data_IF_606021502340
#
_entry.id   IF_606021502340
#
_cell.length_a   1.000
_cell.length_b   1.000
_cell.length_c   1.000
_cell.angle_alpha   90.00
_cell.angle_beta   90.00
_cell.angle_gamma   90.00
#
_symmetry.space_group_name_H-M   'P 1'
#
loop_
_entity.id
_entity.type
_entity.pdbx_description
1 polymer ?
#
# COMPACT_ATOMS: atom_id res chain seq x y z
N UNK A 1 25.71 -40.13 2.56
CA UNK A 1 23.98 -40.05 3.05
C UNK A 1 23.81 -37.85 2.58
N UNK A 2 23.92 -38.20 1.53
CA UNK A 2 23.82 -36.03 1.29
C UNK A 2 22.64 -36.15 0.29
N UNK A 3 21.28 -35.39 1.08
CA UNK A 3 20.13 -34.99 0.02
C UNK A 3 20.57 -33.77 -0.92
N UNK A 4 20.23 -33.76 -1.95
CA UNK A 4 20.59 -32.91 -2.97
C UNK A 4 18.87 -31.88 -2.30
N UNK A 5 19.41 -30.48 -2.95
CA UNK A 5 18.71 -29.34 -2.32
C UNK A 5 17.50 -29.50 -3.86
N UNK A 6 15.98 -29.38 -3.36
CA UNK A 6 15.37 -29.06 -4.38
C UNK A 6 14.97 -27.52 -4.95
N UNK A 7 15.45 -27.49 -6.45
CA UNK A 7 15.56 -26.52 -6.72
C UNK A 7 14.43 -26.22 -7.11
N UNK A 8 13.49 -25.00 -6.53
CA UNK A 8 12.18 -24.45 -6.85
C UNK A 8 12.74 -23.80 -7.93
N UNK A 9 12.49 -24.24 -9.08
CA UNK A 9 11.80 -23.33 -10.47
C UNK A 9 10.93 -22.40 -10.35
N UNK A 10 11.21 -20.81 -9.98
CA UNK A 10 10.49 -20.10 -10.20
C UNK A 10 9.91 -19.71 -11.74
N UNK A 11 8.69 -20.04 -11.71
CA UNK A 11 8.04 -20.07 -12.83
C UNK A 11 8.03 -18.49 -13.29
N UNK A 12 8.09 -18.35 -15.05
CA UNK A 12 8.18 -17.06 -15.37
C UNK A 12 6.83 -17.15 -15.26
N UNK A 13 5.57 -15.75 -15.13
CA UNK A 13 4.64 -14.98 -15.66
C UNK A 13 4.29 -15.08 -17.23
N UNK A 14 4.02 -15.91 -17.94
CA UNK A 14 4.27 -15.68 -18.95
C UNK A 14 3.27 -15.07 -19.20
N UNK A 15 3.36 -13.08 -19.72
CA UNK A 15 2.57 -12.07 -19.65
C UNK A 15 2.18 -12.20 -21.61
N UNK A 16 1.29 -13.13 -22.08
CA UNK A 16 0.94 -13.18 -23.63
C UNK A 16 0.47 -11.71 -23.82
N UNK A 17 1.39 -10.78 -24.28
CA UNK A 17 0.65 -9.84 -24.86
C UNK A 17 0.41 -9.95 -26.44
N UNK A 18 -0.02 -10.89 -26.82
CA UNK A 18 0.24 -10.82 -28.35
C UNK A 18 -1.66 -11.45 -28.66
N UNK A 19 -2.29 -10.92 -27.48
CA UNK A 19 -3.61 -10.83 -28.16
C UNK A 19 -4.32 -9.88 -28.22
N UNK A 20 -4.95 -9.47 -29.44
CA UNK A 20 -5.46 -8.37 -30.09
C UNK A 20 -7.19 -8.02 -28.72
N UNK A 21 -6.82 -6.69 -28.34
CA UNK A 21 -8.07 -6.27 -27.50
C UNK A 21 -9.60 -6.84 -28.46
N UNK A 22 -10.15 -7.95 -27.75
CA UNK A 22 -11.24 -8.24 -28.23
C UNK A 22 -12.28 -6.41 -27.81
N UNK A 23 -12.54 -5.94 -28.43
CA UNK A 23 -13.57 -4.97 -27.98
C UNK A 23 -14.76 -5.71 -27.04
N UNK A 24 -14.10 -5.42 -25.49
CA UNK A 24 -14.39 -5.58 -24.00
C UNK A 24 -15.27 -4.14 -24.20
N UNK A 25 -16.71 -4.62 -24.14
CA UNK A 25 -17.18 -3.27 -23.47
C UNK A 25 -16.99 -2.63 -22.49
N UNK A 26 -16.14 -1.03 -22.85
CA UNK A 26 -16.06 -0.52 -22.19
C UNK A 26 -16.91 -0.66 -19.97
N UNK A 27 -17.94 -0.63 -20.53
CA UNK A 27 -19.04 -1.25 -19.31
C UNK A 27 -18.61 -2.41 -18.35
N UNK A 28 -18.20 -3.77 -18.73
CA UNK A 28 -17.72 -4.67 -18.29
C UNK A 28 -17.19 -5.17 -17.28
N UNK A 29 -15.73 -4.28 -17.17
CA UNK A 29 -15.01 -3.93 -15.66
C UNK A 29 -15.01 -2.81 -15.34
N UNK A 30 -15.28 -2.90 -14.51
CA UNK A 30 -15.43 -0.97 -13.51
C UNK A 30 -13.73 -1.11 -12.30
N UNK A 31 -13.13 -1.62 -12.67
CA UNK A 31 -11.82 -1.65 -12.10
C UNK A 31 -10.67 -1.44 -13.14
N UNK A 32 -11.32 -1.67 -14.46
CA UNK A 32 -10.25 -1.49 -15.50
C UNK A 32 -9.92 0.02 -16.00
N UNK A 33 -11.45 0.78 -15.75
CA UNK A 33 -11.90 1.73 -16.14
C UNK A 33 -11.26 3.27 -15.21
N UNK A 34 -11.26 2.45 -13.50
CA UNK A 34 -11.49 3.90 -12.29
C UNK A 34 -9.78 3.82 -11.99
N UNK A 35 -8.89 3.08 -12.37
CA UNK A 35 -7.67 3.17 -11.86
C UNK A 35 -6.41 3.58 -12.80
N UNK A 36 -6.27 4.86 -13.04
CA UNK A 36 -5.33 5.00 -13.75
C UNK A 36 -3.80 5.08 -13.58
N UNK A 37 -3.06 4.37 -14.66
CA UNK A 37 -1.94 3.66 -14.11
C UNK A 37 -0.35 4.94 -13.76
N UNK A 38 -0.63 6.20 -14.09
CA UNK A 38 -0.08 7.25 -13.43
C UNK A 38 -0.58 7.01 -11.64
N UNK A 39 -1.36 7.01 -11.79
CA UNK A 39 -2.22 7.24 -10.15
C UNK A 39 -1.76 6.12 -9.12
N UNK A 40 -1.77 4.80 -10.13
CA UNK A 40 -1.19 3.71 -9.29
C UNK A 40 -0.08 3.70 -9.10
N UNK A 41 0.81 4.68 -9.68
CA UNK A 41 2.48 5.06 -9.65
C UNK A 41 2.71 5.73 -8.42
N UNK A 42 1.88 7.01 -8.72
CA UNK A 42 1.59 8.07 -7.29
C UNK A 42 1.74 7.25 -6.35
N UNK A 43 0.28 6.80 -5.78
CA UNK A 43 0.58 5.80 -5.09
C UNK A 43 1.58 4.93 -4.43
N UNK A 44 1.80 4.25 -5.10
CA UNK A 44 2.88 3.43 -4.66
C UNK A 44 4.44 4.09 -4.46
N UNK A 45 4.78 5.37 -4.92
CA UNK A 45 5.84 6.06 -4.67
C UNK A 45 5.37 6.74 -3.13
N UNK A 46 4.25 7.39 -3.11
CA UNK A 46 3.84 7.69 -1.58
C UNK A 46 3.58 6.74 -0.26
N UNK A 47 3.21 5.21 -0.85
CA UNK A 47 3.34 3.99 0.11
C UNK A 47 4.85 3.86 0.64
N UNK A 48 5.77 3.75 -0.57
CA UNK A 48 7.13 3.98 -0.29
C UNK A 48 7.50 4.80 0.56
N UNK A 49 7.67 5.93 0.15
CA UNK A 49 8.04 7.58 1.11
C UNK A 49 7.70 7.34 2.16
N UNK A 50 6.22 7.07 2.65
CA UNK A 50 5.73 6.59 3.87
C UNK A 50 6.83 5.48 4.83
N UNK A 51 6.53 4.55 4.52
CA UNK A 51 7.42 3.59 5.00
C UNK A 51 9.11 3.87 5.01
N UNK A 52 9.45 4.71 4.84
CA UNK A 52 11.12 5.20 4.44
C UNK A 52 10.74 5.97 5.89
N UNK A 53 9.53 6.87 5.79
CA UNK A 53 9.19 7.77 6.84
C UNK A 53 9.33 7.08 8.06
N UNK A 54 8.76 6.13 8.68
CA UNK A 54 8.81 5.34 9.67
C UNK A 54 9.81 5.02 10.12
N UNK A 55 10.63 4.29 8.85
CA UNK A 55 11.23 3.93 9.27
C UNK A 55 12.71 4.63 10.16
N UNK A 56 13.01 5.44 9.28
CA UNK A 56 13.66 6.77 9.73
C UNK A 56 13.41 7.50 10.90
N UNK A 57 12.13 7.48 11.50
CA UNK A 57 11.85 8.28 12.72
C UNK A 57 11.83 7.09 14.03
N UNK A 58 11.24 5.95 13.97
CA UNK A 58 12.07 4.69 15.39
C UNK A 58 13.40 4.62 14.95
N UNK A 59 14.41 4.50 13.78
CA UNK A 59 15.35 4.61 13.68
C UNK A 59 16.27 5.49 14.84
N UNK A 60 15.76 6.70 14.53
CA UNK A 60 15.68 8.14 15.55
C UNK A 60 15.61 8.38 17.03
N UNK A 61 14.34 7.66 17.09
CA UNK A 61 14.26 7.21 18.30
C UNK A 61 14.58 6.16 19.49
N UNK A 62 15.35 5.55 18.57
CA UNK A 62 16.31 4.36 19.25
C UNK A 62 17.80 4.88 19.42
N UNK A 63 18.36 5.83 18.81
CA UNK A 63 19.41 6.83 18.78
C UNK A 63 19.42 7.89 19.98
N UNK A 64 18.27 8.00 19.85
CA UNK A 64 18.07 9.37 20.62
C UNK A 64 17.99 8.56 22.20
N UNK A 65 17.53 7.64 22.45
CA UNK A 65 17.31 6.88 23.75
C UNK A 65 16.12 6.53 24.06
N UNK A 66 15.31 7.44 23.23
CA UNK A 66 13.83 7.42 23.67
C UNK A 66 13.05 6.37 23.83
N UNK A 67 13.39 5.44 22.85
CA UNK A 67 12.79 3.84 22.34
C UNK A 67 13.77 2.63 22.94
N UNK A 68 13.64 1.84 23.95
CA UNK A 68 14.88 0.39 24.15
C UNK A 68 14.15 -0.39 23.59
N UNK A 69 14.92 -1.14 22.70
CA UNK A 69 14.49 -2.20 21.70
C UNK A 69 15.55 -3.28 22.43
N UNK A 70 14.75 -4.51 22.95
CA UNK A 70 15.41 -5.58 23.36
C UNK A 70 15.53 -6.79 21.66
N UNK A 71 14.48 -6.88 21.08
CA UNK A 71 15.02 -7.48 19.67
C UNK A 71 14.83 -6.68 18.63
N UNK A 72 14.78 -7.33 17.59
CA UNK A 72 14.12 -7.17 15.94
C UNK A 72 12.85 -7.13 15.84
N UNK A 73 12.17 -8.46 16.31
CA UNK A 73 11.25 -8.57 16.26
C UNK A 73 10.10 -7.18 17.17
N UNK A 74 10.60 -7.40 18.31
CA UNK A 74 9.77 -5.49 18.69
C UNK A 74 9.85 -4.47 18.11
N UNK A 75 11.39 -4.56 16.92
CA UNK A 75 10.95 -3.24 16.03
C UNK A 75 9.55 -3.42 14.93
N UNK A 76 9.83 -4.47 14.71
CA UNK A 76 9.25 -5.17 13.26
C UNK A 76 7.43 -4.76 13.93
N UNK A 77 7.35 -5.11 15.31
CA UNK A 77 5.51 -4.72 15.66
C UNK A 77 5.45 -3.85 16.07
N UNK A 78 6.37 -2.87 16.25
CA UNK A 78 6.00 -1.36 16.77
C UNK A 78 6.23 -0.81 15.34
N UNK A 79 6.89 -0.83 14.18
CA UNK A 79 6.78 -0.60 13.07
C UNK A 79 5.61 -0.82 12.49
N UNK A 80 5.14 -2.15 12.42
CA UNK A 80 3.55 -2.64 11.94
C UNK A 80 2.68 -1.63 12.31
N UNK A 81 2.52 -1.67 13.88
CA UNK A 81 1.59 -0.89 14.73
C UNK A 81 1.07 0.46 14.36
N UNK A 82 2.45 1.26 14.24
CA UNK A 82 2.82 2.62 13.75
C UNK A 82 1.85 3.22 12.15
N UNK A 83 2.52 2.07 11.34
CA UNK A 83 1.93 2.39 9.75
C UNK A 83 0.24 2.04 10.19
N UNK A 84 0.18 0.99 11.05
CA UNK A 84 -1.22 0.73 10.82
C UNK A 84 -2.26 2.07 11.51
N UNK A 85 -1.50 2.38 12.57
CA UNK A 85 -2.22 3.51 13.09
C UNK A 85 -2.04 4.86 12.11
N UNK A 86 -1.35 5.02 11.63
CA UNK A 86 -1.46 6.05 10.55
C UNK A 86 -2.38 6.22 9.39
N UNK A 87 -2.25 4.62 8.88
CA UNK A 87 -3.00 4.86 8.07
C UNK A 87 -4.81 4.24 8.11
N UNK A 88 -5.29 4.12 9.58
CA UNK A 88 -6.46 3.96 10.05
C UNK A 88 -6.95 5.41 10.29
N UNK A 89 -5.96 6.65 10.08
CA UNK A 89 -6.16 8.15 10.60
C UNK A 89 -6.85 8.94 9.09
N UNK A 90 -7.68 9.92 8.87
CA UNK A 90 -7.95 10.99 8.56
C UNK A 90 -6.63 11.03 7.40
N UNK A 91 -5.65 11.79 8.41
CA UNK A 91 -4.62 12.82 8.05
C UNK A 91 -3.86 11.58 6.83
N UNK A 92 -3.28 10.21 7.81
CA UNK A 92 -2.84 9.26 6.54
C UNK A 92 -3.15 9.44 5.36
N UNK A 93 -4.29 8.80 4.89
CA UNK A 93 -5.54 8.46 3.81
C UNK A 93 -5.58 9.68 3.15
N UNK A 94 -5.66 11.07 3.66
CA UNK A 94 -5.59 12.87 3.30
C UNK A 94 -4.19 12.93 2.61
N UNK A 95 -3.04 12.40 3.38
CA UNK A 95 -2.05 12.34 2.89
C UNK A 95 -1.59 11.76 1.42
N UNK A 96 -1.82 10.65 1.20
CA UNK A 96 -2.17 9.04 0.11
C UNK A 96 -2.86 10.09 -0.68
N UNK A 97 -3.67 10.70 -0.35
CA UNK A 97 -5.12 11.30 -1.95
C UNK A 97 -4.13 12.65 -2.39
N UNK A 98 -2.95 13.15 -1.18
CA UNK A 98 -2.33 14.65 -1.83
C UNK A 98 -1.84 14.02 -2.64
N UNK A 99 -1.03 12.99 -2.23
CA UNK A 99 0.62 12.44 -2.86
C UNK A 99 -0.07 11.88 -4.42
N UNK A 100 -1.38 11.81 -4.85
CA UNK A 100 -1.90 11.17 -6.03
C UNK A 100 -2.64 12.04 -6.53
N UNK A 101 -2.65 13.12 -6.25
CA UNK A 101 -3.47 14.78 -6.67
C UNK A 101 -4.41 14.91 -6.39
N UNK A 102 -4.99 14.45 -5.48
CA UNK A 102 -6.30 14.83 -5.33
C UNK A 102 -6.23 15.95 -3.80
N UNK A 103 -7.14 17.17 -4.24
CA UNK A 103 -7.33 18.13 -3.50
C UNK A 103 -8.58 18.02 -2.36
N UNK A 104 -8.62 17.67 -0.96
CA UNK A 104 -8.94 16.97 0.20
C UNK A 104 -9.04 17.62 0.97
N UNK A 105 -9.93 18.23 2.02
CA UNK A 105 -9.77 18.47 3.03
C UNK A 105 -9.79 17.29 3.97
N UNK A 106 -8.93 17.08 5.21
CA UNK A 106 -8.96 16.11 5.97
C UNK A 106 -10.38 15.57 7.02
N UNK A 107 -11.05 16.49 7.31
CA UNK A 107 -12.40 16.34 7.86
C UNK A 107 -13.23 15.28 6.55
N UNK A 108 -13.19 15.35 4.92
CA UNK A 108 -13.97 15.00 3.69
C UNK A 108 -13.47 12.96 3.92
N UNK A 109 -12.63 12.91 4.50
CA UNK A 109 -11.66 11.70 4.26
C UNK A 109 -12.67 10.61 5.05
N UNK A 110 -13.37 10.08 4.47
CA UNK A 110 -14.56 8.91 4.85
C UNK A 110 -13.31 7.06 4.89
N UNK A 111 -13.13 7.38 6.54
CA UNK A 111 -12.43 5.62 6.90
C UNK A 111 -13.65 4.68 6.98
N UNK A 112 -14.69 4.82 6.58
CA UNK A 112 -15.66 3.94 6.76
C UNK A 112 -15.95 3.64 5.19
N UNK A 113 -15.08 3.10 4.34
CA UNK A 113 -15.58 2.57 2.68
C UNK A 113 -16.73 2.30 2.61
N UNK A 114 -17.14 1.22 3.86
CA UNK A 114 -18.15 0.17 3.44
C UNK A 114 -19.49 1.16 3.54
N UNK A 115 -19.89 2.48 4.02
CA UNK A 115 -20.77 3.68 3.62
C UNK A 115 -20.83 3.48 2.17
N UNK A 116 -19.59 3.70 1.45
CA UNK A 116 -19.63 3.83 0.01
C UNK A 116 -20.64 3.19 -1.32
N UNK A 117 -20.51 1.34 -0.62
CA UNK A 117 -20.81 0.24 -1.54
C UNK A 117 -22.39 -0.07 -1.24
N UNK A 118 -22.38 0.16 -0.03
CA UNK A 118 -23.84 -0.31 0.50
C UNK A 118 -25.33 1.09 -0.16
N UNK A 119 -25.54 0.46 -1.36
CA UNK A 119 -27.10 1.13 -1.62
C UNK A 119 -28.10 0.80 -0.47
N UNK A 120 -28.56 1.81 0.37
CA UNK A 120 -29.63 1.50 1.25
C UNK A 120 -30.75 1.25 0.39
N UNK A 121 -31.38 0.20 -0.04
CA UNK A 121 -32.70 -0.62 -0.80
C UNK A 121 -33.55 -0.44 0.50
#
# INVERSE_FOLDING_TARGET
MNDPIRAQTLTPLDFDISKEPVPTDPAANPFRLVVDPVMRVRLRRALFELIESHDQELARYVAEGSLALDSYKEYIELFAHSLKQTMSSREGVAYLLQACGFEVQKDDVNLQPETRWKVQR
#
